data_IF_394975826250
#
_entry.id   IF_394975826250
#
_cell.length_a   1.000
_cell.length_b   1.000
_cell.length_c   1.000
_cell.angle_alpha   90.00
_cell.angle_beta   90.00
_cell.angle_gamma   90.00
#
_symmetry.space_group_name_H-M   'P 1'
#
loop_
_entity.id
_entity.type
_entity.pdbx_description
1 polymer ?
#
# COMPACT_ATOMS: atom_id res chain seq x y z
N UNK A 1 -5.71 -5.98 -24.39
CA UNK A 1 -4.98 -6.65 -23.79
C UNK A 1 -4.80 -7.51 -22.63
N UNK A 2 -5.37 -7.84 -22.06
CA UNK A 2 -5.88 -8.12 -20.80
C UNK A 2 -6.98 -8.78 -21.04
N UNK A 3 -7.87 -8.76 -21.76
CA UNK A 3 -8.87 -10.10 -22.51
C UNK A 3 -8.76 -11.07 -23.51
N UNK A 4 -7.12 -11.00 -24.05
CA UNK A 4 -6.71 -11.87 -24.88
C UNK A 4 -5.57 -13.37 -23.68
N UNK A 5 -5.87 -13.16 -22.43
CA UNK A 5 -5.02 -13.79 -21.85
C UNK A 5 -5.68 -15.43 -21.61
N UNK A 6 -4.97 -16.48 -22.17
CA UNK A 6 -5.12 -17.93 -22.14
C UNK A 6 -5.93 -18.05 -20.49
N UNK A 7 -7.04 -18.97 -20.22
CA UNK A 7 -7.48 -19.54 -18.85
C UNK A 7 -6.36 -20.35 -17.80
N UNK A 8 -5.32 -20.68 -18.70
CA UNK A 8 -4.63 -21.46 -18.20
C UNK A 8 -3.40 -20.15 -17.40
N UNK A 9 -3.43 -19.10 -18.10
CA UNK A 9 -2.25 -18.11 -17.55
C UNK A 9 -2.67 -17.22 -16.24
N UNK A 10 -4.18 -17.88 -16.22
CA UNK A 10 -4.60 -16.28 -14.88
C UNK A 10 -4.02 -17.00 -13.72
N UNK A 11 -3.56 -18.13 -13.41
CA UNK A 11 -3.21 -18.76 -12.28
C UNK A 11 -1.77 -17.68 -11.94
N UNK A 12 -1.10 -17.63 -13.15
CA UNK A 12 0.06 -16.29 -13.14
C UNK A 12 -0.08 -15.06 -12.92
N UNK A 13 -1.25 -14.71 -13.84
CA UNK A 13 -1.66 -13.21 -13.72
C UNK A 13 -1.80 -12.36 -13.01
N UNK A 14 -2.58 -13.70 -12.28
CA UNK A 14 -3.83 -13.17 -10.71
C UNK A 14 -2.59 -12.52 -9.51
N UNK A 15 -1.73 -13.76 -9.31
CA UNK A 15 -0.98 -13.03 -8.39
C UNK A 15 -0.32 -11.57 -8.82
N UNK A 16 0.69 -11.48 -10.17
CA UNK A 16 0.94 -10.60 -10.92
C UNK A 16 0.52 -9.11 -10.51
N UNK A 17 -0.60 -9.32 -10.29
CA UNK A 17 -1.25 -8.16 -9.91
C UNK A 17 -1.92 -7.90 -8.69
N UNK A 18 -2.40 -8.54 -8.06
CA UNK A 18 -2.67 -8.56 -6.45
C UNK A 18 -1.32 -8.22 -5.54
N UNK A 19 -0.38 -9.35 -5.49
CA UNK A 19 0.91 -8.99 -5.09
C UNK A 19 1.29 -7.39 -4.92
N UNK A 20 1.57 -6.58 -5.74
CA UNK A 20 1.83 -5.69 -5.81
C UNK A 20 0.95 -4.53 -5.12
N UNK A 21 -0.20 -4.51 -4.96
CA UNK A 21 -1.40 -3.64 -4.41
C UNK A 21 -1.24 -4.04 -2.95
N UNK A 22 -1.13 -5.21 -2.64
CA UNK A 22 -1.29 -5.62 -1.03
C UNK A 22 -0.35 -4.83 0.05
N UNK A 23 0.52 -4.48 -0.38
CA UNK A 23 1.20 -3.19 0.41
C UNK A 23 0.57 -2.11 0.72
N UNK A 24 -0.24 -1.49 -0.47
CA UNK A 24 -0.62 -0.22 -0.74
C UNK A 24 -2.40 -0.36 -0.07
N UNK A 25 -2.51 -1.41 -0.02
CA UNK A 25 -4.15 -1.66 0.88
C UNK A 25 -3.84 -1.89 2.49
N UNK A 26 -2.89 -2.64 2.68
CA UNK A 26 -2.05 -2.53 4.29
C UNK A 26 -1.72 -1.28 4.73
N UNK A 27 -0.86 -0.47 3.75
CA UNK A 27 -0.46 1.16 4.37
C UNK A 27 -1.77 1.74 4.20
N UNK A 28 -2.63 1.54 3.88
CA UNK A 28 -3.97 2.42 4.02
C UNK A 28 -4.80 2.15 5.53
N UNK A 29 -4.95 0.93 5.44
CA UNK A 29 -5.53 0.56 6.74
C UNK A 29 -4.64 1.10 7.94
N UNK A 30 -3.37 0.30 7.89
CA UNK A 30 -2.53 1.17 9.42
C UNK A 30 -2.26 2.27 9.47
N UNK A 31 -2.26 3.20 8.50
CA UNK A 31 -2.61 4.82 8.02
C UNK A 31 -4.10 5.16 8.82
N UNK A 32 -4.99 4.58 9.03
CA UNK A 32 -6.33 4.48 9.59
C UNK A 32 -6.35 4.30 10.79
N UNK A 33 -5.78 3.28 11.11
CA UNK A 33 -5.90 2.73 12.21
C UNK A 33 -4.87 3.62 13.32
N UNK A 34 -3.92 4.22 12.67
CA UNK A 34 -2.85 4.60 13.57
C UNK A 34 -2.94 6.31 13.75
N UNK A 35 -2.15 7.01 14.91
CA UNK A 35 -1.91 8.48 14.92
C UNK A 35 -0.51 8.61 14.85
N UNK A 36 -0.36 9.40 14.24
CA UNK A 36 1.86 9.84 14.27
C UNK A 36 1.80 11.54 14.97
N UNK A 37 3.37 11.62 14.93
CA UNK A 37 3.42 12.93 16.35
C UNK A 37 2.59 13.98 15.35
N UNK A 38 2.65 14.12 14.17
CA UNK A 38 1.82 15.47 13.61
C UNK A 38 0.73 14.87 12.39
N UNK A 39 -0.22 15.86 12.34
CA UNK A 39 -1.18 14.89 10.73
C UNK A 39 -0.48 15.39 9.64
N UNK A 40 0.55 16.30 9.60
CA UNK A 40 1.53 16.60 8.03
C UNK A 40 2.08 15.12 8.17
N UNK A 41 2.22 14.49 8.65
CA UNK A 41 3.60 13.07 8.69
C UNK A 41 2.17 11.98 8.56
N UNK A 42 0.72 12.13 8.87
CA UNK A 42 -0.26 11.36 8.27
C UNK A 42 -0.45 11.46 6.59
N UNK A 43 -0.82 12.92 6.59
CA UNK A 43 -0.63 13.41 5.28
C UNK A 43 0.21 13.22 4.74
N UNK A 44 1.62 13.10 4.60
CA UNK A 44 2.60 12.94 3.67
C UNK A 44 2.78 11.21 3.51
N UNK A 45 2.62 10.02 4.67
CA UNK A 45 2.38 9.22 4.18
C UNK A 45 0.95 8.50 3.24
N UNK A 46 0.06 9.83 3.24
CA UNK A 46 -1.33 9.06 2.82
C UNK A 46 -1.41 9.87 1.13
N UNK A 47 -0.64 10.84 0.82
CA UNK A 47 -0.07 11.79 -0.52
C UNK A 47 0.87 10.35 -0.86
N UNK A 48 2.13 9.79 0.00
CA UNK A 48 2.82 9.08 -1.21
C UNK A 48 1.95 7.22 -2.03
N UNK A 49 0.89 7.16 -1.03
CA UNK A 49 0.17 6.20 -1.46
C UNK A 49 -0.69 6.75 -2.73
N UNK A 50 -1.13 7.49 -3.02
CA UNK A 50 -1.69 8.01 -4.21
C UNK A 50 -0.19 8.26 -5.31
N UNK A 51 0.38 8.73 -4.83
CA UNK A 51 1.51 9.41 -6.30
C UNK A 51 2.03 8.56 -6.43
N UNK A 52 2.75 7.14 -5.50
CA UNK A 52 3.50 5.84 -5.87
C UNK A 52 2.73 5.07 -5.31
N UNK A 53 2.01 4.75 -5.82
CA UNK A 53 1.29 3.08 -6.26
C UNK A 53 2.11 2.08 -5.89
N UNK A 54 2.32 1.04 -5.01
CA UNK A 54 3.23 0.11 -4.83
C UNK A 54 4.46 0.30 -3.95
N UNK A 55 4.76 1.50 -4.97
CA UNK A 55 6.70 1.94 -3.68
C UNK A 55 6.48 2.71 -2.76
N UNK A 56 4.76 3.69 -2.43
CA UNK A 56 4.63 4.33 -1.55
C UNK A 56 4.29 3.52 -0.39
N UNK A 57 3.67 2.20 -0.68
CA UNK A 57 2.95 1.04 0.61
C UNK A 57 4.11 0.50 0.87
N UNK A 58 5.25 0.51 0.16
CA UNK A 58 6.42 -0.83 0.41
C UNK A 58 7.27 0.26 1.08
N UNK A 59 7.61 1.75 0.55
CA UNK A 59 8.38 3.01 1.82
C UNK A 59 7.37 3.04 3.18
N UNK A 60 6.14 3.22 3.32
CA UNK A 60 5.68 2.94 4.36
C UNK A 60 5.78 1.90 5.35
N UNK A 61 5.60 0.36 4.84
CA UNK A 61 6.07 -0.38 5.22
C UNK A 61 7.44 -0.19 5.80
N UNK A 62 8.31 -0.17 5.17
CA UNK A 62 10.20 -0.34 5.79
C UNK A 62 10.33 1.34 6.64
N UNK A 63 9.42 2.50 6.63
CA UNK A 63 10.11 3.57 7.34
C UNK A 63 8.97 4.05 7.91
N UNK A 64 7.81 4.32 7.38
CA UNK A 64 6.57 5.05 8.07
C UNK A 64 5.78 4.12 9.02
N UNK A 65 5.72 2.97 8.89
CA UNK A 65 5.22 2.20 10.33
C UNK A 65 5.42 2.37 11.58
N UNK A 66 6.97 2.01 11.52
CA UNK A 66 8.13 2.37 13.03
C UNK A 66 7.64 3.77 13.11
N UNK A 67 7.06 4.84 12.70
CA UNK A 67 6.83 6.33 13.11
C UNK A 67 5.37 6.38 13.53
N UNK A 68 4.66 5.45 13.48
CA UNK A 68 3.31 5.44 14.02
C UNK A 68 2.99 4.86 15.33
N UNK A 69 1.85 6.13 15.87
CA UNK A 69 1.59 5.55 17.40
C UNK A 69 0.71 4.94 17.16
N UNK A 70 0.44 4.12 18.72
CA UNK A 70 -0.88 3.68 18.49
C UNK A 70 -2.18 4.39 19.06
N UNK A 71 -3.09 4.63 18.11
CA UNK A 71 -4.04 5.08 18.48
C UNK A 71 -4.48 4.70 20.06
N UNK A 72 -5.21 6.10 20.47
CA UNK A 72 -5.38 5.92 22.35
C UNK A 72 -6.88 5.84 22.15
#
# INVERSE_FOLDING_TARGET
MLASIPAENLYYAIPLLILPILPNLWAIWHLHTREFATPQEKMAWIVAQIVLPVVGGVGYILFGRKRSLKKQ
#
